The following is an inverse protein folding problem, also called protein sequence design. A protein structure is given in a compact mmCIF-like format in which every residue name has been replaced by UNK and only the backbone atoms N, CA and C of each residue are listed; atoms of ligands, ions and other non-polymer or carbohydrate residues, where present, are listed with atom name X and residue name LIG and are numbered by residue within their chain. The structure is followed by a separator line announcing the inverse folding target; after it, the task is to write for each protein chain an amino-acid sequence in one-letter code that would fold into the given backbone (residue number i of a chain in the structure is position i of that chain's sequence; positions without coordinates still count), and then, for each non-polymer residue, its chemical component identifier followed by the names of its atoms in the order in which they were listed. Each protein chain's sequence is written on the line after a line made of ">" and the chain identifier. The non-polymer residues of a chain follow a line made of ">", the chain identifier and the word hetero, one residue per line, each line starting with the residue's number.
data_IF_136949555852
#
_entry.id   IF_136949555852
#
_cell.length_a   1.000
_cell.length_b   1.000
_cell.length_c   1.000
_cell.angle_alpha   90.00
_cell.angle_beta   90.00
_cell.angle_gamma   90.00
#
_symmetry.space_group_name_H-M   'P 1'
#
loop_
_entity.id
_entity.type
_entity.pdbx_description
1 polymer ?
#
# COMPACT_ATOMS: atom_id res chain seq x y z
N UNK A 1 -9.66 2.70 21.96
CA UNK A 1 -8.27 3.19 20.78
C UNK A 1 -8.57 2.05 19.64
N UNK A 2 -8.24 3.10 18.78
CA UNK A 2 -8.66 2.47 16.96
C UNK A 2 -8.32 1.60 16.73
N UNK A 3 -7.00 0.80 16.87
CA UNK A 3 -6.46 -0.74 16.52
C UNK A 3 -6.28 -1.42 15.23
N UNK A 4 -5.52 -0.14 14.90
CA UNK A 4 -5.42 0.15 13.22
C UNK A 4 -4.66 -0.57 12.65
N UNK A 5 -3.63 -1.38 13.50
CA UNK A 5 -2.93 -2.43 12.72
C UNK A 5 -3.88 -3.96 13.17
N UNK A 6 -4.84 -4.30 13.90
CA UNK A 6 -5.89 -5.48 14.05
C UNK A 6 -7.11 -4.99 13.30
N UNK A 7 -7.75 -4.01 13.39
CA UNK A 7 -9.26 -3.82 12.62
C UNK A 7 -9.31 -3.35 10.72
N UNK A 8 -9.46 -4.55 10.65
CA UNK A 8 -10.38 -4.91 9.50
C UNK A 8 -10.39 -3.68 8.30
N UNK A 9 -11.25 -2.80 9.37
CA UNK A 9 -11.48 -1.40 8.58
C UNK A 9 -11.04 -0.92 7.86
N UNK A 10 -9.14 -0.56 8.68
CA UNK A 10 -8.18 -0.13 8.05
C UNK A 10 -7.64 -0.60 6.70
N UNK A 11 -7.37 -1.62 6.65
CA UNK A 11 -7.39 -2.04 5.11
C UNK A 11 -8.79 -1.75 4.35
N UNK A 12 -9.50 -2.32 4.91
CA UNK A 12 -10.76 -2.34 3.69
C UNK A 12 -11.41 -1.07 3.55
N UNK A 13 -11.34 0.00 4.02
CA UNK A 13 -11.64 1.52 3.41
C UNK A 13 -10.69 2.04 2.77
N UNK A 14 -9.15 1.65 2.29
CA UNK A 14 -8.42 2.17 1.15
C UNK A 14 -8.55 1.27 0.11
N UNK A 15 -9.31 -0.03 0.07
CA UNK A 15 -9.94 -0.82 -0.97
C UNK A 15 -10.98 -0.30 -1.54
N UNK A 16 -12.57 0.19 -0.40
CA UNK A 16 -13.56 0.86 -1.00
C UNK A 16 -13.31 2.13 -1.36
N UNK A 17 -12.28 3.22 -1.01
CA UNK A 17 -11.68 4.33 -1.25
C UNK A 17 -11.14 4.82 -1.93
N UNK A 18 -9.99 5.31 -1.09
CA UNK A 18 -8.93 5.32 -1.46
C UNK A 18 -8.30 5.27 -3.00
N UNK A 19 -8.22 3.73 -3.49
CA UNK A 19 -8.08 2.98 -4.72
C UNK A 19 -8.53 3.41 -5.68
N UNK A 20 -10.41 3.38 -5.75
CA UNK A 20 -10.91 3.43 -6.85
C UNK A 20 -10.82 4.88 -7.05
N UNK A 21 -10.41 6.22 -6.19
CA UNK A 21 -9.90 7.30 -6.65
C UNK A 21 -8.99 7.40 -7.70
N UNK A 22 -7.76 6.65 -6.74
CA UNK A 22 -6.51 6.79 -7.85
C UNK A 22 -6.87 6.10 -9.05
N UNK A 23 -7.70 5.01 -8.81
CA UNK A 23 -7.73 4.39 -10.95
C UNK A 23 -8.33 5.29 -11.68
N UNK A 24 -9.50 5.80 -10.78
CA UNK A 24 -10.20 6.45 -11.87
C UNK A 24 -9.09 8.16 -12.30
N UNK A 25 -8.24 8.75 -11.24
CA UNK A 25 -7.96 9.96 -11.70
C UNK A 25 -6.44 9.59 -12.54
N UNK A 26 -6.12 8.08 -12.75
CA UNK A 26 -5.27 7.65 -13.59
C UNK A 26 -5.79 7.05 -14.68
N UNK A 27 -7.28 7.01 -14.82
CA UNK A 27 -6.98 6.18 -15.30
C UNK A 27 -6.83 4.88 -16.04
N UNK A 28 -6.90 4.26 -15.22
CA UNK A 28 -6.44 2.61 -14.94
C UNK A 28 -4.53 2.66 -14.99
N UNK A 29 -4.00 4.02 -15.51
CA UNK A 29 -3.01 4.08 -16.09
C UNK A 29 -1.93 4.02 -14.70
N UNK A 30 -1.83 3.07 -14.12
CA UNK A 30 -0.64 2.55 -13.03
C UNK A 30 0.36 1.05 -12.92
N UNK A 31 1.76 2.05 -13.13
CA UNK A 31 2.43 0.66 -13.48
C UNK A 31 3.47 0.20 -12.05
N UNK A 32 3.35 1.63 -11.44
CA UNK A 32 4.06 1.22 -10.06
C UNK A 32 3.37 2.04 -8.95
N UNK A 33 2.86 1.60 -7.65
CA UNK A 33 2.55 2.29 -6.68
C UNK A 33 3.82 2.16 -5.79
N UNK A 34 3.98 3.29 -4.79
CA UNK A 34 4.81 3.39 -3.93
C UNK A 34 4.48 4.21 -2.78
N UNK A 35 4.30 3.82 -1.55
CA UNK A 35 3.95 4.57 -0.50
C UNK A 35 4.93 4.35 0.39
N UNK A 36 5.04 5.56 1.71
CA UNK A 36 5.92 5.56 2.83
C UNK A 36 5.36 4.57 3.85
N UNK A 37 5.71 4.12 5.13
CA UNK A 37 5.36 2.84 6.14
C UNK A 37 4.52 3.42 6.53
N UNK A 38 3.38 2.69 7.03
CA UNK A 38 2.06 3.52 7.74
C UNK A 38 2.09 2.01 9.56
N UNK A 39 0.33 1.96 8.82
CA UNK A 39 -0.37 0.83 9.65
C UNK A 39 -0.61 -0.40 8.67
N UNK A 40 0.09 -0.78 7.29
CA UNK A 40 -0.07 -0.74 6.34
C UNK A 40 -1.67 -1.01 5.65
N UNK A 41 -2.33 -0.58 6.46
CA UNK A 41 -3.84 -0.51 5.64
C UNK A 41 -3.86 -0.18 4.33
N UNK A 42 -3.32 1.00 4.12
CA UNK A 42 -3.58 1.50 2.69
C UNK A 42 -2.34 0.80 2.03
N UNK A 43 -1.13 0.51 1.81
CA UNK A 43 -0.29 -0.53 0.81
C UNK A 43 -1.21 -2.04 0.54
N UNK A 44 -1.61 -2.86 1.34
CA UNK A 44 -2.87 -3.54 1.88
C UNK A 44 -3.78 -3.80 0.82
N UNK A 45 -4.49 -2.56 1.13
CA UNK A 45 -6.03 -2.28 0.68
C UNK A 45 -6.02 -1.74 -0.53
N UNK A 46 -4.81 -0.85 -0.90
CA UNK A 46 -4.69 -0.28 -2.68
C UNK A 46 -3.91 -1.32 -3.14
N UNK A 47 -3.00 -2.26 -2.80
CA UNK A 47 -2.61 -3.53 -3.31
C UNK A 47 -3.22 -4.36 -4.04
N UNK A 48 -4.21 -4.89 -3.12
CA UNK A 48 -5.23 -5.68 -2.96
C UNK A 48 -6.09 -5.41 -4.30
N UNK A 49 -6.73 -4.29 -4.29
CA UNK A 49 -7.51 -4.09 -5.69
C UNK A 49 -6.65 -3.52 -6.90
N UNK A 50 -5.53 -2.96 -6.48
CA UNK A 50 -4.38 -3.15 -7.67
C UNK A 50 -4.21 -4.48 -8.62
N UNK A 51 -3.56 -5.16 -7.68
CA UNK A 51 -3.44 -7.11 -8.07
C UNK A 51 -4.58 -7.23 -9.04
N UNK A 52 -5.57 -6.93 -8.13
CA UNK A 52 -6.85 -7.33 -9.17
C UNK A 52 -7.41 -6.98 -10.26
N UNK A 53 -6.99 -5.29 -10.82
CA UNK A 53 -7.39 -4.86 -12.38
C UNK A 53 -5.28 -5.34 -12.88
N UNK A 54 -4.46 -5.74 -12.47
CA UNK A 54 -3.44 -5.85 -13.20
C UNK A 54 -2.85 -6.24 -12.13
N UNK A 55 -1.97 -7.95 -12.54
CA UNK A 55 -1.32 -8.30 -11.30
C UNK A 55 0.18 -7.95 -11.53
N UNK A 56 0.42 -7.45 -12.65
CA UNK A 56 1.66 -7.04 -13.10
C UNK A 56 2.46 -5.36 -12.05
N UNK A 57 1.49 -4.74 -11.36
CA UNK A 57 1.66 -3.55 -10.87
C UNK A 57 3.02 -3.83 -10.01
N UNK A 58 3.75 -3.11 -9.83
CA UNK A 58 4.62 -3.07 -8.29
C UNK A 58 4.14 -2.14 -7.47
N UNK A 59 3.92 -2.97 -6.22
CA UNK A 59 4.29 -2.14 -4.80
C UNK A 59 4.93 -2.30 -4.54
N UNK A 60 5.54 -0.92 -3.93
CA UNK A 60 6.64 -0.44 -3.22
C UNK A 60 6.52 0.40 -2.06
N UNK A 61 6.63 0.01 -0.62
CA UNK A 61 6.73 0.80 0.84
C UNK A 61 8.25 1.08 1.10
N UNK A 62 8.05 2.31 1.57
CA UNK A 62 9.05 3.02 1.34
C UNK A 62 9.36 3.58 3.35
N UNK A 63 10.73 2.56 3.68
CA UNK A 63 10.94 2.41 5.42
C UNK A 63 11.97 3.61 5.70
N UNK A 64 12.05 3.82 6.75
CA UNK A 64 13.13 4.50 7.16
C UNK A 64 14.64 4.13 7.35
N UNK A 65 15.66 3.96 6.90
CA UNK A 65 17.01 3.58 7.09
C UNK A 65 17.24 2.83 8.50
N UNK A 66 16.85 3.92 9.94
CA UNK A 66 17.25 3.88 11.21
C UNK A 66 16.35 2.84 11.76
N UNK A 67 14.68 2.87 10.94
CA UNK A 67 13.49 2.27 12.16
C UNK A 67 13.00 1.64 11.35
N UNK A 68 13.61 0.59 9.95
CA UNK A 68 12.70 -0.54 9.35
C UNK A 68 12.50 -1.70 10.47
N UNK A 69 11.59 -1.77 9.76
CA UNK A 69 10.64 -3.21 10.99
C UNK A 69 10.82 -4.44 9.62
N UNK A 70 10.25 -4.08 8.38
CA UNK A 70 10.07 -5.46 7.19
C UNK A 70 11.46 -6.06 7.18
N UNK A 71 12.14 -4.70 6.59
CA UNK A 71 13.23 -5.56 5.31
C UNK A 71 14.97 -5.40 6.26
N UNK A 72 14.68 -4.63 7.26
CA UNK A 72 15.68 -4.48 8.01
C UNK A 72 17.41 -4.22 7.55
N UNK A 73 17.20 -3.43 6.61
CA UNK A 73 18.01 -2.90 5.71
C UNK A 73 18.11 -1.34 5.19
N UNK A 74 19.41 -0.78 5.10
CA UNK A 74 19.39 0.81 5.35
C UNK A 74 18.72 1.28 3.77
N UNK A 75 17.70 2.20 4.14
CA UNK A 75 16.87 2.74 3.15
C UNK A 75 16.19 1.40 2.40
N UNK A 76 15.76 1.03 3.10
CA UNK A 76 14.74 -0.01 1.89
C UNK A 76 13.54 -0.34 1.39
N UNK A 77 13.43 -0.70 0.51
CA UNK A 77 12.09 -0.47 -0.31
C UNK A 77 11.77 -2.13 -0.08
N UNK A 78 10.44 -2.14 0.41
CA UNK A 78 9.71 -3.54 0.46
C UNK A 78 8.99 -3.78 -0.64
N UNK A 79 9.10 -5.01 -1.19
CA UNK A 79 8.02 -5.56 -2.68
C UNK A 79 7.17 -6.19 -1.95
N UNK A 80 6.07 -5.82 -2.38
CA UNK A 80 4.43 -6.37 -2.39
C UNK A 80 3.70 -7.32 -3.55
#
# INVERSE_FOLDING_TARGET
>A
MLQQFSNPANTLVHFETTWPEIWEDTNGQVDIFVMGIGSDGTVFGVGQYLKSKNPNVKIYEVEPSESNITTKKSGAVAFL
#
